data_IF_307314597805
#
_entry.id   IF_307314597805
#
_cell.length_a   1.000
_cell.length_b   1.000
_cell.length_c   1.000
_cell.angle_alpha   90.00
_cell.angle_beta   90.00
_cell.angle_gamma   90.00
#
_symmetry.space_group_name_H-M   'P 1'
#
loop_
_entity.id
_entity.type
_entity.pdbx_description
1 polymer ?
#
# COMPACT_ATOMS: atom_id res chain seq x y z
N UNK A 1 10.01 31.70 -8.92
CA UNK A 1 10.74 31.05 -7.63
C UNK A 1 9.76 29.52 -7.73
N UNK A 2 10.52 28.25 -7.90
CA UNK A 2 9.46 27.16 -8.13
C UNK A 2 9.16 26.58 -6.78
N UNK A 3 8.07 26.63 -6.41
CA UNK A 3 8.23 26.69 -4.90
C UNK A 3 7.52 25.23 -4.97
N UNK A 4 8.77 24.47 -4.11
CA UNK A 4 8.34 22.74 -4.09
C UNK A 4 7.24 22.36 -2.84
N UNK A 5 6.48 22.70 -3.14
CA UNK A 5 5.31 21.76 -1.97
C UNK A 5 6.13 20.53 -0.86
N UNK A 6 6.12 20.79 0.53
CA UNK A 6 6.78 19.89 1.56
C UNK A 6 6.36 18.72 1.37
N UNK A 7 4.92 18.80 0.93
CA UNK A 7 4.33 17.25 1.13
C UNK A 7 4.33 15.99 -0.10
N UNK A 8 4.83 16.71 -1.20
CA UNK A 8 5.23 15.83 -2.26
C UNK A 8 6.59 14.79 -1.63
N UNK A 9 6.10 13.73 -0.59
CA UNK A 9 6.56 13.16 -0.30
C UNK A 9 6.91 12.02 -2.25
N UNK A 10 8.56 12.54 -2.13
CA UNK A 10 8.90 11.84 -3.59
C UNK A 10 8.44 10.11 -3.49
N UNK A 11 7.31 9.45 -4.20
CA UNK A 11 7.61 7.82 -3.97
C UNK A 11 8.62 7.48 -4.72
N UNK A 12 9.71 6.95 -3.79
CA UNK A 12 10.84 6.26 -3.99
C UNK A 12 10.41 4.96 -4.57
N UNK A 13 9.67 5.44 -6.36
CA UNK A 13 9.64 3.92 -7.08
C UNK A 13 11.25 3.17 -7.13
N UNK A 14 11.48 2.65 -5.83
CA UNK A 14 12.28 1.65 -5.71
C UNK A 14 12.32 1.02 -6.66
N UNK A 15 12.78 0.42 -8.08
CA UNK A 15 12.33 -1.10 -9.01
C UNK A 15 12.90 -1.92 -7.83
N UNK A 16 11.57 -3.23 -7.31
CA UNK A 16 12.20 -4.21 -6.40
C UNK A 16 12.71 -4.95 -7.63
N UNK A 17 13.97 -5.69 -6.68
CA UNK A 17 14.50 -6.82 -7.33
C UNK A 17 13.85 -7.21 -8.35
N UNK A 18 14.44 -7.23 -9.54
CA UNK A 18 13.76 -8.54 -10.42
C UNK A 18 13.76 -9.94 -10.02
N UNK A 19 12.88 -10.76 -9.37
CA UNK A 19 12.68 -11.56 -9.23
C UNK A 19 12.05 -11.90 -10.28
N UNK A 20 13.25 -13.10 -11.28
CA UNK A 20 13.36 -14.39 -12.12
C UNK A 20 14.68 -14.77 -11.77
N UNK A 21 14.52 -15.57 -10.96
CA UNK A 21 15.56 -16.75 -10.71
C UNK A 21 15.46 -17.94 -9.74
N UNK A 22 14.69 -18.55 -9.92
CA UNK A 22 15.12 -20.24 -9.68
C UNK A 22 15.67 -20.86 -8.41
N UNK A 23 14.73 -21.15 -7.43
CA UNK A 23 15.07 -22.20 -6.60
C UNK A 23 14.71 -21.64 -4.99
N UNK A 24 13.95 -20.52 -4.76
CA UNK A 24 12.89 -20.52 -3.78
C UNK A 24 11.19 -20.46 -3.91
N UNK A 25 10.90 -20.81 -2.68
CA UNK A 25 9.19 -20.45 -2.54
C UNK A 25 9.09 -19.07 -3.38
N UNK A 26 8.12 -19.11 -4.67
CA UNK A 26 7.46 -18.10 -5.24
C UNK A 26 6.70 -17.05 -4.39
N UNK A 27 6.40 -16.13 -4.80
CA UNK A 27 6.15 -14.84 -4.34
C UNK A 27 4.38 -15.45 -4.37
N UNK A 28 3.92 -15.08 -3.35
CA UNK A 28 2.36 -15.69 -3.72
C UNK A 28 1.94 -14.88 -4.29
N UNK A 29 0.54 -15.47 -5.20
CA UNK A 29 -0.04 -14.45 -5.92
C UNK A 29 -1.28 -13.87 -5.29
N UNK A 30 -0.94 -12.86 -4.56
CA UNK A 30 -2.20 -12.16 -3.65
C UNK A 30 -2.46 -10.96 -4.85
N UNK A 31 -3.41 -11.33 -5.29
CA UNK A 31 -4.29 -10.11 -5.77
C UNK A 31 -4.70 -9.00 -4.38
N UNK A 32 -4.37 -7.64 -5.24
CA UNK A 32 -4.69 -6.72 -4.17
C UNK A 32 -6.03 -6.88 -3.66
N UNK A 33 -6.53 -7.02 -2.43
CA UNK A 33 -8.06 -7.14 -2.02
C UNK A 33 -8.74 -6.22 -1.99
N UNK A 34 -10.06 -6.64 -2.76
CA UNK A 34 -10.95 -5.77 -3.12
C UNK A 34 -11.18 -4.66 -1.75
N UNK A 35 -11.68 -3.58 -2.29
CA UNK A 35 -12.06 -2.61 -1.28
C UNK A 35 -12.43 -2.66 0.11
N UNK A 36 -13.50 -3.42 -0.11
CA UNK A 36 -14.32 -3.87 1.24
C UNK A 36 -13.26 -4.97 1.64
N UNK A 37 -12.44 -5.92 1.25
CA UNK A 37 -11.66 -6.65 1.79
C UNK A 37 -10.79 -5.92 2.86
N UNK A 38 -10.16 -4.94 2.40
CA UNK A 38 -8.89 -4.03 2.62
C UNK A 38 -9.86 -3.70 3.94
N UNK A 39 -10.48 -2.41 4.12
CA UNK A 39 -11.42 -1.93 5.14
C UNK A 39 -11.43 -3.33 6.44
N UNK A 40 -11.90 -4.20 5.80
CA UNK A 40 -12.62 -5.03 6.57
C UNK A 40 -11.16 -6.08 7.64
N UNK A 41 -10.27 -6.12 7.11
CA UNK A 41 -8.85 -6.42 7.55
C UNK A 41 -8.67 -5.42 8.33
N UNK A 42 -8.33 -4.20 7.98
CA UNK A 42 -7.87 -3.38 8.26
C UNK A 42 -8.12 -2.68 10.19
N UNK A 43 -9.99 -2.83 9.94
CA UNK A 43 -10.42 -2.88 11.28
C UNK A 43 -10.14 -4.10 11.95
N UNK A 44 -10.27 -5.66 11.93
CA UNK A 44 -9.96 -6.33 12.58
C UNK A 44 -8.53 -5.89 13.35
N UNK A 45 -7.12 -5.70 12.37
CA UNK A 45 -5.90 -5.61 12.85
C UNK A 45 -5.73 -4.46 14.06
N UNK A 46 -6.81 -2.95 13.59
CA UNK A 46 -6.55 -1.79 14.25
C UNK A 46 -8.21 -1.15 13.90
N UNK A 47 -9.20 -0.85 14.58
CA UNK A 47 -10.27 -0.35 14.15
C UNK A 47 -9.91 0.91 13.89
N UNK A 48 -9.03 1.55 14.23
CA UNK A 48 -9.04 3.19 14.00
C UNK A 48 -7.87 3.63 12.87
N UNK A 49 -7.15 2.32 12.36
CA UNK A 49 -6.45 2.52 11.08
C UNK A 49 -7.35 2.62 9.80
N UNK A 50 -8.83 1.63 10.30
CA UNK A 50 -9.58 1.67 9.53
C UNK A 50 -10.68 2.99 9.27
N UNK A 51 -10.90 3.77 10.28
CA UNK A 51 -11.51 4.97 10.44
C UNK A 51 -10.33 6.03 9.50
N UNK A 52 -9.02 6.48 9.72
CA UNK A 52 -8.14 7.07 9.14
C UNK A 52 -8.18 6.73 7.81
N UNK A 53 -7.90 5.88 7.35
CA UNK A 53 -8.05 5.22 6.10
C UNK A 53 -9.30 5.81 5.11
N UNK A 54 -10.46 5.63 5.74
CA UNK A 54 -11.52 6.51 5.09
C UNK A 54 -11.51 7.99 5.14
N UNK A 55 -11.42 8.35 6.02
CA UNK A 55 -10.76 10.01 6.28
C UNK A 55 -9.58 10.34 5.13
N UNK A 56 -8.93 9.39 5.12
CA UNK A 56 -7.70 10.26 4.06
C UNK A 56 -7.67 9.61 2.60
N UNK A 57 -8.55 9.45 2.64
CA UNK A 57 -8.83 8.42 1.02
C UNK A 57 -10.18 8.79 0.21
N UNK A 58 -11.21 9.46 1.06
CA UNK A 58 -12.42 9.81 0.97
C UNK A 58 -13.45 8.49 0.54
N UNK A 59 -12.95 7.28 0.92
CA UNK A 59 -13.61 5.71 0.99
C UNK A 59 -14.74 5.69 2.10
#
# INVERSE_FOLDING_TARGET
MQLNDPMRREEKNSPGPDQKDTGGPSRPDVSRPGRDDLLKRMKKVDPKQSEKYKQRTGQ
#
